data_IF_002174060290
#
_entry.id   IF_002174060290
#
_cell.length_a   1.000
_cell.length_b   1.000
_cell.length_c   1.000
_cell.angle_alpha   90.00
_cell.angle_beta   90.00
_cell.angle_gamma   90.00
#
_symmetry.space_group_name_H-M   'P 1'
#
loop_
_entity.id
_entity.type
_entity.pdbx_description
1 polymer ?
#
# COMPACT_ATOMS: atom_id res chain seq x y z
N UNK A 1 -10.29 46.73 53.86
CA UNK A 1 -8.92 47.14 52.96
C UNK A 1 -9.35 45.81 52.41
N UNK A 2 -10.14 46.13 51.05
CA UNK A 2 -10.57 45.89 50.01
C UNK A 2 -9.52 45.07 49.17
N UNK A 3 -9.25 43.46 49.14
CA UNK A 3 -8.71 42.62 48.32
C UNK A 3 -9.57 42.37 46.91
N UNK A 4 -8.85 42.59 45.99
CA UNK A 4 -9.18 42.63 44.66
C UNK A 4 -8.63 41.05 43.70
N UNK A 5 -9.52 40.54 43.98
CA UNK A 5 -9.19 39.07 43.28
C UNK A 5 -9.33 39.33 41.74
N UNK A 6 -7.93 39.48 40.91
CA UNK A 6 -8.19 39.58 39.27
C UNK A 6 -8.66 37.74 38.73
N UNK A 7 -9.37 37.72 38.26
CA UNK A 7 -10.10 36.76 37.65
C UNK A 7 -8.95 36.59 36.37
N UNK A 8 -7.95 35.64 36.20
CA UNK A 8 -7.63 35.99 34.99
C UNK A 8 -8.58 34.57 34.30
N UNK A 9 -8.99 35.00 33.34
CA UNK A 9 -9.42 34.20 32.24
C UNK A 9 -8.58 33.65 31.54
N UNK A 10 -8.44 31.45 31.53
CA UNK A 10 -7.68 31.24 30.89
C UNK A 10 -8.59 31.04 29.47
N UNK A 11 -8.15 31.57 28.51
CA UNK A 11 -9.06 30.92 27.31
C UNK A 11 -7.77 29.73 26.43
N UNK A 12 -8.26 29.08 27.03
CA UNK A 12 -7.86 27.41 26.32
C UNK A 12 -8.79 27.99 24.26
N UNK A 13 -7.44 28.13 23.97
CA UNK A 13 -7.34 27.56 22.46
C UNK A 13 -7.95 26.59 21.94
N UNK A 14 -8.71 25.87 21.96
CA UNK A 14 -9.16 25.22 20.72
C UNK A 14 -8.60 25.05 19.58
N UNK A 15 -7.34 24.75 19.53
CA UNK A 15 -6.54 24.92 18.51
C UNK A 15 -6.11 22.76 18.01
N UNK A 16 -7.76 22.41 17.94
CA UNK A 16 -7.23 20.85 17.29
C UNK A 16 -8.39 20.76 16.48
N UNK A 17 -8.04 20.73 15.60
CA UNK A 17 -8.62 20.38 13.49
C UNK A 17 -8.17 20.96 12.66
N UNK A 18 -7.00 20.38 12.47
CA UNK A 18 -6.45 20.74 11.15
C UNK A 18 -5.17 19.77 10.32
N UNK A 19 -5.54 18.56 11.70
CA UNK A 19 -4.37 17.76 11.01
C UNK A 19 -4.59 16.52 9.97
N UNK A 20 -6.06 16.41 9.41
CA UNK A 20 -6.09 15.01 8.96
C UNK A 20 -5.76 15.29 7.17
N UNK A 21 -6.02 16.33 6.78
CA UNK A 21 -6.10 16.38 5.12
C UNK A 21 -4.88 16.33 4.71
N UNK A 22 -3.33 16.93 5.61
CA UNK A 22 -2.31 17.44 5.03
C UNK A 22 -1.77 15.86 5.38
N UNK A 23 -1.87 15.27 6.10
CA UNK A 23 -1.20 13.71 6.38
C UNK A 23 -1.29 13.02 4.86
N UNK A 24 -2.30 12.72 4.28
CA UNK A 24 -3.19 12.66 3.24
C UNK A 24 -2.16 12.74 2.27
N UNK A 25 -2.20 14.01 1.46
CA UNK A 25 -1.58 14.80 0.51
C UNK A 25 0.02 14.40 0.78
N UNK A 26 0.50 14.48 1.87
CA UNK A 26 1.72 14.01 2.24
C UNK A 26 2.44 12.75 1.58
N UNK A 27 1.53 11.98 2.14
CA UNK A 27 1.58 10.31 1.76
C UNK A 27 1.70 10.38 0.14
N UNK A 28 0.37 11.07 -0.46
CA UNK A 28 1.09 10.82 -2.09
C UNK A 28 1.73 11.82 -2.52
N UNK A 29 2.12 12.49 -2.38
CA UNK A 29 3.17 13.43 -2.57
C UNK A 29 4.23 12.56 -2.78
N UNK A 30 4.85 12.01 -1.46
CA UNK A 30 6.34 10.99 -1.28
C UNK A 30 5.95 9.68 -2.03
N UNK A 31 4.41 8.98 -2.41
CA UNK A 31 4.51 8.39 -3.31
C UNK A 31 4.50 8.69 -4.86
N UNK A 32 3.99 9.79 -4.92
CA UNK A 32 4.62 9.89 -6.48
C UNK A 32 6.14 10.17 -6.98
N UNK A 33 6.77 10.95 -5.84
CA UNK A 33 8.31 10.47 -6.00
C UNK A 33 8.84 9.24 -5.77
N UNK A 34 8.65 8.89 -5.42
CA UNK A 34 8.62 7.19 -5.67
C UNK A 34 8.65 6.80 -6.84
N UNK A 35 7.51 7.00 -7.06
CA UNK A 35 6.94 5.97 -8.47
C UNK A 35 7.81 7.19 -9.82
N UNK A 36 7.97 8.29 -9.84
CA UNK A 36 8.69 9.09 -10.75
C UNK A 36 10.03 8.53 -10.72
N UNK A 37 10.92 7.64 -9.67
CA UNK A 37 12.27 7.32 -9.43
C UNK A 37 11.97 6.02 -9.84
N UNK A 38 11.44 5.50 -9.46
CA UNK A 38 11.10 3.49 -10.16
C UNK A 38 11.19 3.51 -11.64
N UNK A 39 10.36 4.75 -12.20
CA UNK A 39 9.81 4.68 -13.84
C UNK A 39 11.21 4.82 -14.19
N UNK A 40 12.27 5.81 -13.91
CA UNK A 40 13.58 5.86 -13.98
C UNK A 40 14.48 4.95 -13.67
N UNK A 41 14.13 3.76 -13.19
CA UNK A 41 15.04 2.99 -12.45
C UNK A 41 15.93 3.07 -11.73
N UNK A 42 15.75 4.33 -10.96
CA UNK A 42 16.48 4.66 -10.24
C UNK A 42 16.14 4.07 -8.65
N UNK A 43 16.11 3.04 -8.77
CA UNK A 43 14.87 2.40 -7.29
C UNK A 43 16.11 2.54 -6.03
N UNK A 44 17.98 2.98 -6.19
CA UNK A 44 18.00 3.50 -4.77
C UNK A 44 17.77 4.38 -3.86
N UNK A 45 17.10 5.70 -4.51
CA UNK A 45 16.68 6.18 -4.55
C UNK A 45 15.02 6.39 -4.13
N UNK A 46 14.35 5.79 -5.08
CA UNK A 46 12.94 5.34 -4.86
C UNK A 46 12.25 4.47 -3.75
N UNK A 47 13.50 3.71 -3.08
CA UNK A 47 13.13 3.20 -1.96
C UNK A 47 12.65 4.21 -0.96
N UNK A 48 13.81 4.93 -0.10
CA UNK A 48 13.26 5.75 0.61
C UNK A 48 11.60 6.29 0.40
N UNK A 49 11.66 7.09 -0.23
CA UNK A 49 10.34 7.24 -0.64
C UNK A 49 8.99 6.56 -0.60
N UNK A 50 8.99 4.93 -0.96
CA UNK A 50 7.72 4.50 -0.69
C UNK A 50 7.71 3.89 0.68
N UNK A 51 9.16 4.15 1.55
CA UNK A 51 9.01 3.28 3.47
C UNK A 51 8.39 4.84 3.93
N UNK A 52 8.87 6.11 3.42
CA UNK A 52 8.12 7.34 4.04
C UNK A 52 6.63 7.63 3.62
N UNK A 53 6.29 6.96 2.65
CA UNK A 53 4.73 7.02 1.64
C UNK A 53 3.80 5.84 2.81
N UNK A 54 4.69 4.74 2.77
CA UNK A 54 4.01 3.64 3.94
C UNK A 54 3.41 3.90 5.68
N UNK A 55 4.81 4.44 5.59
CA UNK A 55 5.04 4.97 7.46
C UNK A 55 3.41 6.29 7.15
N UNK A 56 3.36 7.22 6.16
CA UNK A 56 2.76 7.96 6.25
C UNK A 56 1.37 7.18 5.98
N UNK A 57 0.85 5.90 5.68
CA UNK A 57 -0.57 5.47 5.87
C UNK A 57 -0.69 5.15 4.51
N UNK A 58 -0.17 5.48 3.05
CA UNK A 58 -0.07 5.17 1.72
C UNK A 58 -0.18 3.70 1.28
N UNK A 59 -1.91 3.46 1.00
CA UNK A 59 -1.66 1.78 1.02
C UNK A 59 -1.11 1.29 -0.61
N UNK A 60 -0.25 1.98 -1.48
CA UNK A 60 0.02 2.09 -2.75
C UNK A 60 1.36 1.73 -2.38
N UNK A 61 2.10 1.95 -1.42
CA UNK A 61 3.36 2.08 -0.97
C UNK A 61 3.96 0.47 -0.82
N UNK A 62 3.25 -0.20 0.14
CA UNK A 62 3.76 -1.25 0.56
C UNK A 62 4.08 -2.51 -1.06
N UNK A 63 2.98 -2.07 -1.85
CA UNK A 63 3.14 -2.94 -3.25
C UNK A 63 4.87 -2.80 -3.85
N UNK A 64 4.95 -1.34 -4.17
CA UNK A 64 5.89 -1.00 -4.54
C UNK A 64 7.33 -2.02 -4.02
N UNK A 65 7.31 -1.57 -3.12
CA UNK A 65 8.36 -2.17 -2.01
C UNK A 65 8.38 -3.73 -2.24
N UNK A 66 6.94 -4.51 -2.02
CA UNK A 66 7.09 -5.77 -2.74
C UNK A 66 7.45 -6.38 -3.87
N UNK A 67 7.70 -5.47 -4.98
CA UNK A 67 8.01 -5.44 -6.68
C UNK A 67 9.34 -5.37 -6.24
N UNK A 68 9.82 -4.43 -5.52
CA UNK A 68 11.60 -3.89 -5.48
C UNK A 68 12.10 -5.76 -4.68
N UNK A 69 11.62 -6.11 -4.05
CA UNK A 69 11.63 -7.07 -3.31
C UNK A 69 11.52 -8.36 -3.99
N UNK A 70 10.56 -8.68 -4.87
CA UNK A 70 10.52 -9.83 -5.69
C UNK A 70 11.36 -10.00 -7.01
N UNK A 71 11.51 -8.46 -7.27
CA UNK A 71 12.49 -8.30 -8.50
C UNK A 71 14.01 -8.34 -8.50
N UNK A 72 14.44 -7.98 -6.87
CA UNK A 72 15.50 -7.11 -6.72
C UNK A 72 16.08 -6.51 -7.21
N UNK A 73 14.89 -5.14 -7.38
CA UNK A 73 15.09 -3.48 -7.96
C UNK A 73 15.62 -2.91 -6.60
N UNK A 74 16.86 -2.72 -6.57
CA UNK A 74 17.85 -1.50 -5.91
C UNK A 74 17.82 -2.55 -4.75
N UNK A 75 17.68 -3.68 -3.92
CA UNK A 75 17.33 -4.55 -2.97
C UNK A 75 18.27 -5.90 -3.31
N UNK A 76 18.57 -6.60 -2.51
CA UNK A 76 18.34 -8.09 -2.85
C UNK A 76 17.05 -8.42 -3.03
N UNK A 77 16.98 -9.40 -3.89
CA UNK A 77 15.97 -10.79 -3.97
C UNK A 77 15.73 -11.21 -2.81
N UNK A 78 14.41 -11.25 -2.54
CA UNK A 78 13.99 -11.48 -0.90
C UNK A 78 12.10 -12.03 -1.61
N UNK A 79 11.79 -13.33 -1.71
CA UNK A 79 10.44 -13.29 -2.11
C UNK A 79 9.48 -13.94 -0.41
N UNK A 80 10.31 -14.00 0.67
CA UNK A 80 9.32 -13.81 1.95
C UNK A 80 9.05 -12.31 2.00
N UNK A 81 10.06 -11.51 1.81
CA UNK A 81 9.34 -10.20 2.16
C UNK A 81 8.80 -9.34 1.20
N UNK A 82 8.64 -9.79 0.19
CA UNK A 82 7.49 -9.53 -1.61
C UNK A 82 6.49 -9.89 -0.71
N UNK A 83 6.11 -10.91 -0.48
CA UNK A 83 4.77 -11.88 -0.06
C UNK A 83 4.40 -10.76 1.20
N UNK A 84 5.01 -10.70 2.49
CA UNK A 84 4.86 -9.62 3.45
C UNK A 84 4.09 -8.00 2.60
N UNK A 85 4.90 -7.67 2.01
CA UNK A 85 4.67 -6.51 1.30
C UNK A 85 3.66 -6.46 0.86
N UNK A 86 3.21 -7.76 -0.24
CA UNK A 86 1.77 -7.83 -0.77
C UNK A 86 0.87 -8.27 -0.05
N UNK A 87 0.98 -8.85 1.14
CA UNK A 87 0.11 -8.80 2.17
C UNK A 87 0.11 -7.20 2.76
N UNK A 88 0.43 -6.85 2.94
CA UNK A 88 -0.03 -5.33 3.67
C UNK A 88 -0.12 -5.01 2.27
N UNK A 89 0.07 -4.28 1.47
CA UNK A 89 -0.70 -3.80 0.76
C UNK A 89 -2.49 -4.20 0.07
N UNK A 90 -2.35 -5.47 0.27
CA UNK A 90 -3.26 -6.29 0.08
C UNK A 90 -4.45 -5.76 0.94
N UNK A 91 -4.20 -6.26 2.32
CA UNK A 91 -4.63 -5.84 3.62
C UNK A 91 -5.31 -4.52 3.14
N UNK A 92 -4.49 -3.38 3.67
CA UNK A 92 -4.88 -1.69 3.02
C UNK A 92 -5.67 -1.55 2.05
N UNK A 93 -6.38 -2.90 1.04
CA UNK A 93 -7.59 -2.10 0.14
C UNK A 93 -6.50 -1.80 -1.37
N UNK A 94 -5.40 -2.00 -1.20
CA UNK A 94 -4.70 -1.94 -3.04
C UNK A 94 -5.02 -3.12 -3.90
N UNK A 95 -5.98 -2.68 -4.84
CA UNK A 95 -6.61 -3.56 -6.02
C UNK A 95 -5.28 -4.16 -6.25
N UNK A 96 -4.46 -3.90 -6.83
CA UNK A 96 -3.08 -4.39 -7.25
C UNK A 96 -2.21 -5.09 -6.21
N UNK A 97 -2.29 -4.58 -5.58
CA UNK A 97 -1.67 -5.47 -3.88
C UNK A 97 -2.70 -6.37 -3.92
N UNK A 98 -3.67 -7.11 -3.77
CA UNK A 98 -4.36 -7.72 -3.73
C UNK A 98 -4.59 -9.27 -5.03
N UNK A 99 -4.10 -8.49 -6.44
CA UNK A 99 -3.37 -9.10 -7.61
C UNK A 99 -2.19 -9.66 -6.76
N UNK A 100 -0.85 -9.29 -6.66
CA UNK A 100 -0.12 -9.90 -6.56
C UNK A 100 -0.26 -10.57 -5.54
N UNK A 101 -0.71 -10.34 -4.41
CA UNK A 101 -0.84 -11.60 -3.14
C UNK A 101 -1.29 -12.60 -3.90
N UNK A 102 -2.61 -12.48 -4.94
CA UNK A 102 -2.90 -14.12 -5.51
C UNK A 102 -1.79 -14.92 -6.38
N UNK A 103 -1.09 -13.86 -6.74
CA UNK A 103 -0.40 -14.38 -7.81
C UNK A 103 0.98 -14.88 -6.55
N UNK A 104 1.21 -14.65 -5.69
CA UNK A 104 2.20 -15.52 -4.58
C UNK A 104 1.23 -16.69 -3.98
N UNK A 105 0.39 -16.91 -3.77
CA UNK A 105 -0.02 -18.26 -3.31
C UNK A 105 -0.55 -19.56 -4.77
N UNK A 106 -0.71 -18.59 -6.12
CA UNK A 106 -0.86 -19.20 -7.38
C UNK A 106 0.64 -20.13 -7.38
N UNK A 107 2.04 -19.10 -7.40
CA UNK A 107 2.87 -19.88 -7.75
C UNK A 107 4.54 -20.18 -6.53
N UNK A 108 3.38 -20.08 -5.47
CA UNK A 108 4.59 -20.38 -4.33
C UNK A 108 5.50 -19.24 -4.23
N UNK A 109 5.21 -17.93 -3.97
CA UNK A 109 6.32 -16.63 -4.23
C UNK A 109 6.69 -16.67 -2.47
N UNK A 110 7.36 -16.49 -1.84
CA UNK A 110 7.47 -16.43 -0.53
C UNK A 110 6.61 -17.26 0.71
N UNK A 111 6.00 -18.01 -0.23
CA UNK A 111 4.65 -19.08 0.91
C UNK A 111 4.65 -19.86 0.04
N UNK A 112 3.82 -20.95 0.84
CA UNK A 112 3.68 -22.18 0.28
C UNK A 112 2.38 -21.94 -0.87
N UNK A 113 2.60 -22.57 -2.36
CA UNK A 113 1.47 -22.38 -3.07
C UNK A 113 -0.16 -23.05 -2.37
N UNK A 114 -1.00 -22.04 -2.48
CA UNK A 114 -2.47 -22.32 -2.23
C UNK A 114 -3.55 -21.95 -3.31
N UNK A 115 -3.78 -22.54 -4.42
CA UNK A 115 -4.99 -22.54 -5.30
C UNK A 115 -6.32 -21.57 -4.65
N UNK A 116 -6.79 -22.19 -3.30
CA UNK A 116 -7.89 -21.37 -2.92
C UNK A 116 -7.98 -20.43 -2.09
N UNK A 117 -6.70 -19.82 -1.63
CA UNK A 117 -6.14 -18.56 -1.67
C UNK A 117 -5.74 -17.57 -2.48
N UNK A 118 -5.46 -17.73 -3.69
CA UNK A 118 -5.16 -17.36 -5.31
C UNK A 118 -6.06 -16.58 -5.63
N UNK A 119 -7.11 -18.06 -5.74
CA UNK A 119 -8.48 -17.21 -6.18
C UNK A 119 -9.22 -16.73 -5.45
N UNK A 120 -8.97 -17.06 -4.28
CA UNK A 120 -9.95 -15.57 -3.49
C UNK A 120 -9.25 -14.30 -3.85
N UNK A 121 -8.05 -14.30 -3.33
CA UNK A 121 -7.62 -12.81 -3.77
C UNK A 121 -7.63 -12.14 -5.21
N UNK A 122 -7.67 -13.18 -6.03
CA UNK A 122 -7.39 -12.87 -7.38
C UNK A 122 -9.34 -12.23 -7.94
N UNK A 123 -10.10 -13.11 -7.25
CA UNK A 123 -11.67 -12.47 -6.89
C UNK A 123 -12.35 -10.87 -6.19
N UNK A 124 -11.37 -10.91 -4.94
CA UNK A 124 -11.34 -9.90 -4.65
C UNK A 124 -10.79 -8.75 -5.29
N UNK A 125 -9.70 -9.07 -5.83
CA UNK A 125 -8.89 -8.11 -6.65
C UNK A 125 -9.75 -7.48 -8.13
N UNK A 126 -10.68 -8.45 -8.78
CA UNK A 126 -11.67 -8.31 -10.13
C UNK A 126 -12.99 -7.83 -9.88
N UNK A 127 -13.12 -7.64 -8.40
CA UNK A 127 -14.74 -7.02 -7.82
C UNK A 127 -14.68 -5.50 -8.20
N UNK A 128 -14.17 -5.11 -8.15
CA UNK A 128 -13.90 -3.50 -8.94
C UNK A 128 -14.12 -3.75 -10.51
N UNK A 129 -14.35 -4.11 -10.99
CA UNK A 129 -14.69 -4.55 -12.48
C UNK A 129 -13.61 -3.15 -13.72
N UNK A 130 -12.88 -2.54 -13.04
CA UNK A 130 -12.23 -1.54 -14.49
C UNK A 130 -10.76 -2.07 -14.54
N UNK A 131 -10.13 -1.02 -15.01
CA UNK A 131 -9.01 -1.68 -15.97
C UNK A 131 -8.23 -1.90 -14.39
N UNK A 132 -7.88 -1.78 -13.54
CA UNK A 132 -6.99 -1.94 -12.36
C UNK A 132 -6.97 -3.31 -12.11
N UNK A 133 -7.97 -4.07 -12.24
CA UNK A 133 -9.19 -5.02 -12.02
C UNK A 133 -8.55 -6.10 -12.71
N UNK A 134 -8.02 -5.45 -14.02
CA UNK A 134 -7.87 -6.38 -15.64
C UNK A 134 -6.63 -7.50 -15.26
N UNK A 135 -6.07 -7.37 -14.33
CA UNK A 135 -4.70 -8.55 -14.46
C UNK A 135 -5.59 -9.68 -13.55
N UNK A 136 -6.01 -9.39 -12.48
CA UNK A 136 -6.79 -10.48 -11.46
C UNK A 136 -8.33 -10.88 -12.51
N UNK A 137 -8.91 -10.69 -12.94
CA UNK A 137 -9.56 -10.62 -14.23
C UNK A 137 -9.36 -12.00 -15.09
N UNK A 138 -7.87 -11.01 -15.80
CA UNK A 138 -7.41 -12.38 -16.62
C UNK A 138 -6.90 -13.60 -15.88
N UNK A 139 -6.35 -13.40 -14.63
CA UNK A 139 -5.80 -14.97 -14.15
C UNK A 139 -7.00 -15.56 -14.09
N UNK A 140 -8.39 -14.99 -13.28
CA UNK A 140 -9.44 -16.27 -13.02
C UNK A 140 -9.45 -16.47 -14.46
N UNK A 141 -9.98 -15.90 -15.58
CA UNK A 141 -10.41 -16.55 -16.45
C UNK A 141 -8.94 -17.57 -17.27
N UNK A 142 -7.69 -17.49 -16.95
CA UNK A 142 -6.59 -18.36 -17.57
C UNK A 142 -7.01 -19.92 -16.51
N UNK A 143 -7.33 -19.82 -15.05
CA UNK A 143 -7.86 -20.66 -14.14
C UNK A 143 -9.26 -21.07 -14.45
N UNK A 144 -10.12 -20.46 -15.63
CA UNK A 144 -11.47 -21.45 -15.17
C UNK A 144 -12.72 -21.02 -14.72
N UNK A 145 -12.10 -20.06 -13.69
CA UNK A 145 -13.14 -19.47 -12.68
C UNK A 145 -13.80 -18.01 -13.10
N UNK A 146 -15.19 -17.74 -13.63
CA UNK A 146 -15.25 -16.48 -13.61
C UNK A 146 -15.18 -15.99 -12.59
N UNK A 147 -14.91 -14.23 -12.78
CA UNK A 147 -14.86 -13.13 -11.73
C UNK A 147 -16.61 -12.86 -11.81
N UNK A 148 -16.67 -13.13 -10.77
CA UNK A 148 -18.23 -12.73 -10.20
C UNK A 148 -18.01 -11.40 -9.67
#
# INVERSE_FOLDING_TARGET
>A
MKAKLSALAATALLTACSAVPHHNEQAKTLLDEGITLYQKQDYQHAKPYFEQAQQAGHMKAPRYLGLMYLNGEGVAKNAQTAFAYFTQAAAAGDITGQYWLGYCYENGVGTEKDMTQAMRWYQKSAARGDHVSQPAIDALNRLGVKAN
#
